data_IF_787725528331
#
_entry.id   IF_787725528331
#
_cell.length_a   1.000
_cell.length_b   1.000
_cell.length_c   1.000
_cell.angle_alpha   90.00
_cell.angle_beta   90.00
_cell.angle_gamma   90.00
#
_symmetry.space_group_name_H-M   'P 1'
#
loop_
_entity.id
_entity.type
_entity.pdbx_description
1 polymer ?
#
# COMPACT_ATOMS: atom_id res chain seq x y z
N UNK A 1 -44.05 66.67 -46.66
CA UNK A 1 -44.54 66.27 -46.06
C UNK A 1 -43.69 65.38 -45.25
N UNK A 2 -43.38 65.52 -44.05
CA UNK A 2 -44.18 65.29 -42.71
C UNK A 2 -43.36 63.84 -42.30
N UNK A 3 -41.68 64.16 -41.53
CA UNK A 3 -41.03 63.12 -40.27
C UNK A 3 -40.91 61.43 -40.59
N UNK A 4 -39.90 61.29 -41.02
CA UNK A 4 -39.32 60.24 -40.17
C UNK A 4 -38.11 60.65 -39.47
N UNK A 5 -38.17 60.21 -37.91
CA UNK A 5 -36.51 60.64 -37.02
C UNK A 5 -36.97 59.55 -36.11
N UNK A 6 -35.85 58.99 -35.62
CA UNK A 6 -35.65 58.47 -34.89
C UNK A 6 -34.33 57.30 -35.28
N UNK A 7 -33.23 57.29 -35.80
CA UNK A 7 -32.21 57.05 -34.24
C UNK A 7 -31.90 55.65 -34.11
N UNK A 8 -31.00 54.88 -33.55
CA UNK A 8 -29.71 55.08 -34.02
C UNK A 8 -28.51 53.80 -33.97
N UNK A 9 -27.57 53.79 -34.03
CA UNK A 9 -26.32 53.24 -33.39
C UNK A 9 -26.19 51.52 -33.56
N UNK A 10 -25.23 51.09 -34.08
CA UNK A 10 -24.66 49.70 -34.17
C UNK A 10 -23.99 49.45 -32.80
N UNK A 11 -24.21 48.19 -32.18
CA UNK A 11 -23.69 47.12 -31.43
C UNK A 11 -23.54 45.58 -31.75
N UNK A 12 -22.47 45.21 -32.52
CA UNK A 12 -22.09 43.53 -32.77
C UNK A 12 -22.02 43.18 -30.92
N UNK A 13 -22.92 42.19 -30.80
CA UNK A 13 -22.68 41.20 -29.81
C UNK A 13 -22.69 40.32 -30.14
N UNK A 14 -21.75 39.46 -29.79
CA UNK A 14 -21.28 38.10 -30.34
C UNK A 14 -22.33 37.48 -28.84
N UNK A 15 -23.15 36.54 -29.34
CA UNK A 15 -23.95 35.92 -28.09
C UNK A 15 -22.55 34.41 -28.17
N UNK A 16 -22.23 35.03 -26.93
CA UNK A 16 -21.44 33.62 -26.20
C UNK A 16 -21.97 32.07 -26.09
N UNK A 17 -21.53 31.01 -26.56
CA UNK A 17 -22.04 29.51 -26.47
C UNK A 17 -21.65 29.26 -24.70
N UNK A 18 -22.75 29.28 -24.15
CA UNK A 18 -23.01 28.87 -22.69
C UNK A 18 -22.79 27.19 -22.55
N UNK A 19 -21.79 26.91 -22.90
CA UNK A 19 -20.88 25.32 -22.28
C UNK A 19 -20.68 25.46 -21.13
N UNK A 20 -21.22 24.37 -20.28
CA UNK A 20 -20.77 24.23 -19.26
C UNK A 20 -19.49 23.86 -19.25
N UNK A 21 -18.23 24.49 -18.22
CA UNK A 21 -17.00 24.63 -17.45
C UNK A 21 -16.62 23.06 -17.28
N UNK A 22 -15.91 22.66 -18.67
CA UNK A 22 -15.50 21.27 -18.47
C UNK A 22 -14.39 20.84 -17.15
N UNK A 23 -14.05 21.76 -16.62
CA UNK A 23 -13.78 21.53 -15.40
C UNK A 23 -14.41 21.84 -14.10
N UNK A 24 -15.54 21.17 -13.91
CA UNK A 24 -16.65 20.35 -12.92
C UNK A 24 -15.66 20.20 -11.77
N UNK A 25 -15.45 20.75 -10.67
CA UNK A 25 -14.83 19.86 -9.76
C UNK A 25 -15.47 18.66 -9.61
N UNK A 26 -14.39 17.75 -9.64
CA UNK A 26 -14.45 16.32 -9.44
C UNK A 26 -14.42 16.27 -7.50
N UNK A 27 -15.57 16.43 -6.94
CA UNK A 27 -15.61 16.22 -5.62
C UNK A 27 -14.08 15.51 -5.28
N UNK A 28 -13.46 16.00 -4.25
CA UNK A 28 -12.04 15.48 -3.88
C UNK A 28 -12.62 14.36 -3.27
N UNK A 29 -12.51 12.93 -3.61
CA UNK A 29 -12.49 11.66 -2.94
C UNK A 29 -11.13 11.01 -2.49
N UNK A 30 -10.30 11.90 -2.17
CA UNK A 30 -9.21 11.63 -1.57
C UNK A 30 -9.22 11.38 0.09
N UNK A 31 -9.58 10.44 0.14
CA UNK A 31 -10.34 10.30 1.69
C UNK A 31 -9.33 8.90 2.21
N UNK A 32 -8.11 9.26 2.10
CA UNK A 32 -6.85 8.20 2.61
C UNK A 32 -6.82 9.07 3.94
N UNK A 33 -7.32 8.54 4.89
CA UNK A 33 -7.61 8.79 6.32
C UNK A 33 -6.11 8.57 6.99
N UNK A 34 -5.14 9.14 7.55
CA UNK A 34 -4.37 8.49 7.99
C UNK A 34 -4.58 7.39 9.08
N UNK A 35 -3.69 6.24 8.59
CA UNK A 35 -3.67 5.60 9.54
C UNK A 35 -3.76 5.24 11.15
N UNK A 36 -4.83 4.42 11.60
CA UNK A 36 -4.32 4.65 13.30
C UNK A 36 -2.87 4.46 13.69
N UNK A 37 -2.78 4.85 15.12
CA UNK A 37 -1.43 5.34 16.04
C UNK A 37 -1.21 6.33 16.58
N UNK A 38 -0.11 7.19 16.22
CA UNK A 38 -0.04 8.34 16.72
C UNK A 38 -0.94 9.43 16.94
N UNK A 39 -1.20 9.73 18.25
CA UNK A 39 -2.05 10.55 18.03
C UNK A 39 -1.80 11.94 17.86
N UNK A 40 -0.52 12.08 17.93
CA UNK A 40 -0.03 13.90 17.90
C UNK A 40 1.15 13.59 17.42
N UNK A 41 1.68 13.18 15.69
CA UNK A 41 2.16 12.92 14.76
C UNK A 41 3.57 14.27 15.30
N UNK A 42 4.44 13.95 14.93
CA UNK A 42 5.99 15.68 15.02
C UNK A 42 6.98 15.10 13.90
N UNK A 43 7.27 16.07 12.86
CA UNK A 43 8.47 15.79 12.41
C UNK A 43 9.82 14.97 13.14
N UNK A 44 9.72 16.00 14.64
CA UNK A 44 10.84 15.28 15.81
C UNK A 44 10.44 14.69 16.89
N UNK A 45 9.77 13.60 16.54
CA UNK A 45 8.99 12.21 17.29
C UNK A 45 9.08 11.18 16.36
N UNK A 46 9.02 10.12 17.09
CA UNK A 46 8.62 8.71 16.96
C UNK A 46 7.23 8.81 16.27
N UNK A 47 6.88 8.14 14.88
CA UNK A 47 5.50 8.22 14.23
C UNK A 47 5.53 6.64 14.38
N UNK A 48 4.45 5.88 15.12
CA UNK A 48 3.83 4.33 14.70
C UNK A 48 2.56 4.41 13.94
N UNK A 49 2.46 3.57 12.83
CA UNK A 49 1.41 3.69 12.27
C UNK A 49 0.60 2.08 11.93
N UNK A 50 -0.43 1.59 12.39
CA UNK A 50 -1.47 0.54 12.58
C UNK A 50 -2.27 0.43 11.07
N UNK A 51 -2.68 -1.05 10.59
CA UNK A 51 -3.87 -0.79 9.21
C UNK A 51 -4.92 -0.45 10.12
N UNK A 52 -6.03 0.01 9.32
CA UNK A 52 -7.33 0.24 9.95
C UNK A 52 -7.97 -0.87 10.51
N UNK A 53 -8.86 -0.29 11.60
CA UNK A 53 -10.20 -2.02 11.10
C UNK A 53 -10.98 -1.46 10.68
N UNK A 54 -12.01 -2.46 10.50
CA UNK A 54 -13.24 -2.11 10.15
C UNK A 54 -14.46 -0.82 10.36
N UNK A 55 -14.39 -0.67 11.70
CA UNK A 55 -14.53 0.56 12.76
C UNK A 55 -13.93 1.89 12.14
N UNK A 56 -13.03 1.96 11.54
CA UNK A 56 -11.74 3.01 11.31
C UNK A 56 -11.73 2.92 9.68
N UNK A 57 -12.53 2.31 8.46
CA UNK A 57 -12.58 2.17 7.53
C UNK A 57 -11.99 0.94 6.78
N UNK A 58 -11.33 0.01 7.31
CA UNK A 58 -10.70 -1.04 6.79
C UNK A 58 -11.65 -2.23 6.18
N UNK A 59 -11.11 -3.15 5.79
CA UNK A 59 -12.08 -4.44 6.08
C UNK A 59 -12.49 -5.32 7.17
N UNK A 60 -13.69 -5.93 6.90
CA UNK A 60 -13.79 -6.90 8.34
C UNK A 60 -12.40 -7.92 8.61
N UNK A 61 -11.98 -7.53 9.84
CA UNK A 61 -10.36 -8.49 9.93
C UNK A 61 -9.43 -7.92 9.58
N UNK A 62 -9.31 -6.51 9.42
CA UNK A 62 -8.28 -5.91 9.40
C UNK A 62 -7.96 -4.89 10.36
N UNK A 63 -6.33 -4.84 10.79
CA UNK A 63 -6.31 -4.39 12.24
C UNK A 63 -5.94 -4.85 13.40
N UNK A 64 -6.54 -6.14 13.29
CA UNK A 64 -6.64 -6.85 14.27
C UNK A 64 -5.54 -7.63 14.76
N UNK A 65 -4.41 -7.81 13.88
CA UNK A 65 -3.10 -8.37 14.56
C UNK A 65 -2.03 -6.86 15.15
N UNK A 66 -1.65 -6.92 16.72
CA UNK A 66 -1.78 -5.84 17.08
C UNK A 66 -0.29 -6.60 18.07
N UNK A 67 0.34 -5.32 18.57
CA UNK A 67 1.49 -5.41 19.28
C UNK A 67 2.78 -6.24 19.35
N UNK A 68 2.71 -5.76 17.51
CA UNK A 68 3.58 -7.29 16.97
C UNK A 68 5.13 -6.59 17.29
N UNK A 69 5.74 -7.38 17.89
CA UNK A 69 6.94 -7.14 18.53
C UNK A 69 8.21 -8.02 17.86
N UNK A 70 9.37 -7.38 17.78
CA UNK A 70 10.87 -8.83 17.03
C UNK A 70 11.51 -8.88 18.46
N UNK A 71 11.90 -10.28 18.89
CA UNK A 71 12.92 -10.67 19.75
C UNK A 71 14.02 -10.79 18.70
N UNK A 72 15.01 -10.13 18.93
CA UNK A 72 16.40 -10.32 17.99
C UNK A 72 17.20 -11.12 18.71
N UNK A 73 17.03 -11.76 19.80
CA UNK A 73 17.69 -12.36 20.94
C UNK A 73 17.01 -14.15 20.27
N UNK A 74 16.27 -14.16 20.09
CA UNK A 74 15.61 -15.71 19.82
C UNK A 74 15.16 -15.38 18.17
N UNK A 75 15.26 -14.53 17.42
CA UNK A 75 14.95 -14.57 16.43
C UNK A 75 13.83 -14.89 15.40
N UNK A 76 12.37 -14.04 16.60
CA UNK A 76 11.05 -14.82 16.82
C UNK A 76 10.36 -13.07 16.81
N UNK A 77 9.05 -12.86 16.41
CA UNK A 77 8.41 -12.39 16.39
C UNK A 77 6.87 -13.00 17.45
N UNK A 78 6.68 -11.87 18.02
CA UNK A 78 5.33 -11.90 18.83
C UNK A 78 3.95 -10.85 17.84
N UNK A 79 3.13 -11.37 18.58
CA UNK A 79 1.67 -10.89 17.18
C UNK A 79 0.45 -11.39 18.40
N UNK A 80 0.06 -10.19 18.89
CA UNK A 80 -1.18 -10.41 19.49
C UNK A 80 -2.70 -10.31 18.93
N UNK A 81 -3.87 -10.45 18.97
CA UNK A 81 -5.06 -10.58 18.77
C UNK A 81 -5.25 -10.93 17.54
N UNK A 82 -4.46 -12.40 17.52
CA UNK A 82 -5.02 -13.16 16.39
C UNK A 82 -5.63 -14.44 17.28
N UNK A 83 -6.28 -15.27 16.41
CA UNK A 83 -7.09 -16.95 17.03
C UNK A 83 -6.39 -17.95 15.92
N UNK A 84 -6.22 -18.79 16.72
CA UNK A 84 -5.49 -19.70 16.66
C UNK A 84 -4.20 -19.63 15.35
N UNK A 85 -3.21 -18.79 16.08
CA UNK A 85 -1.78 -18.71 15.30
C UNK A 85 -0.85 -18.83 15.86
N UNK A 86 -1.37 -19.93 17.28
CA UNK A 86 0.31 -20.73 18.22
C UNK A 86 -0.03 -20.06 19.45
N UNK A 87 1.05 -19.89 20.33
CA UNK A 87 1.64 -19.03 21.40
C UNK A 87 2.05 -17.70 21.15
N UNK A 88 1.34 -17.80 20.33
CA UNK A 88 1.52 -15.89 19.76
C UNK A 88 2.92 -15.44 19.25
N UNK A 89 3.76 -16.74 19.21
CA UNK A 89 5.06 -16.30 18.74
C UNK A 89 5.38 -16.94 17.60
N UNK A 90 6.13 -16.26 16.50
CA UNK A 90 6.24 -16.96 15.26
C UNK A 90 7.63 -16.86 14.96
N UNK A 91 8.41 -17.75 14.79
CA UNK A 91 9.10 -18.22 14.06
C UNK A 91 10.10 -18.14 12.99
N UNK A 92 11.06 -17.68 12.40
CA UNK A 92 11.74 -17.70 11.21
C UNK A 92 11.31 -19.18 10.19
N UNK A 93 11.05 -18.40 9.01
CA UNK A 93 10.25 -19.30 8.38
C UNK A 93 10.85 -20.89 7.44
N UNK A 94 10.62 -21.81 7.23
CA UNK A 94 11.54 -22.47 7.28
C UNK A 94 11.68 -23.10 5.76
N UNK A 95 11.04 -22.66 4.57
CA UNK A 95 11.09 -22.82 3.00
C UNK A 95 11.13 -21.42 2.63
N UNK A 96 10.80 -20.59 3.26
CA UNK A 96 10.88 -19.09 2.73
C UNK A 96 11.58 -18.56 3.87
N UNK A 97 13.33 -18.36 4.20
CA UNK A 97 13.87 -17.34 4.81
C UNK A 97 13.48 -15.94 4.82
N UNK A 98 13.83 -15.42 3.44
CA UNK A 98 13.68 -14.46 3.24
C UNK A 98 13.27 -13.94 1.68
N UNK A 99 12.57 -12.65 1.63
CA UNK A 99 12.11 -12.03 0.44
C UNK A 99 13.12 -11.01 -0.18
N UNK A 100 12.68 -10.77 -1.46
CA UNK A 100 13.60 -9.48 -2.03
C UNK A 100 15.30 -9.51 -1.86
N UNK A 101 15.61 -10.81 -1.30
CA UNK A 101 17.51 -10.89 -0.34
C UNK A 101 17.18 -9.93 0.65
N UNK A 102 16.79 -9.48 1.02
CA UNK A 102 15.92 -8.19 2.50
C UNK A 102 15.13 -9.05 3.52
N UNK A 103 14.01 -8.70 3.24
CA UNK A 103 12.43 -8.96 4.07
C UNK A 103 12.82 -10.16 4.62
N UNK A 104 12.37 -10.23 6.53
CA UNK A 104 12.32 -11.94 7.16
C UNK A 104 11.10 -12.37 6.98
N UNK A 105 10.98 -13.55 6.70
CA UNK A 105 9.71 -14.23 6.81
C UNK A 105 9.71 -15.12 7.88
N UNK A 106 8.20 -15.10 8.65
CA UNK A 106 8.44 -15.93 9.66
C UNK A 106 6.96 -16.83 9.91
N UNK A 107 6.93 -17.50 10.61
CA UNK A 107 5.49 -18.12 10.58
C UNK A 107 4.81 -18.70 11.79
N UNK A 108 3.65 -18.74 11.97
CA UNK A 108 3.19 -19.23 13.50
C UNK A 108 3.44 -20.63 13.33
N UNK A 109 2.96 -21.24 14.98
CA UNK A 109 3.08 -22.49 14.58
C UNK A 109 1.84 -23.45 13.88
N UNK A 110 2.18 -24.73 13.81
CA UNK A 110 0.87 -25.14 12.88
C UNK A 110 -0.03 -25.97 13.86
N UNK A 111 0.89 -26.29 15.46
CA UNK A 111 -0.34 -26.74 16.06
C UNK A 111 0.34 -26.33 17.74
N UNK A 112 -0.71 -25.80 18.59
CA UNK A 112 -0.91 -26.43 19.57
C UNK A 112 -0.80 -27.24 20.57
N UNK A 113 -0.51 -27.05 21.76
CA UNK A 113 -0.82 -28.31 22.70
C UNK A 113 -1.77 -27.97 23.62
N UNK A 114 -3.44 -28.57 24.00
CA UNK A 114 -3.94 -28.45 25.08
C UNK A 114 -3.23 -28.99 26.05
N UNK A 115 -3.15 -27.68 26.81
CA UNK A 115 -2.60 -27.93 28.25
C UNK A 115 -2.98 -29.02 29.09
N UNK A 116 -4.33 -29.58 29.60
CA UNK A 116 -5.02 -29.57 30.02
C UNK A 116 -5.40 -31.65 29.77
N UNK A 117 -5.05 -31.69 28.02
CA UNK A 117 -4.76 -33.02 27.91
C UNK A 117 -4.21 -33.65 27.27
N UNK A 118 -2.73 -32.62 26.89
CA UNK A 118 -1.65 -33.01 25.54
C UNK A 118 -2.33 -32.71 24.45
N UNK A 119 -3.41 -32.91 23.67
CA UNK A 119 -3.93 -33.47 22.20
C UNK A 119 -3.33 -32.12 21.24
N UNK A 120 -3.11 -32.20 20.21
CA UNK A 120 -2.54 -31.32 19.32
C UNK A 120 -3.86 -30.84 18.76
N UNK A 121 -3.66 -29.07 18.81
CA UNK A 121 -5.02 -28.35 18.26
C UNK A 121 -4.09 -27.68 17.26
N UNK A 122 -5.29 -27.80 15.68
CA UNK A 122 -4.47 -27.59 14.43
C UNK A 122 -4.07 -25.75 14.45
N UNK A 123 -3.56 -25.38 14.03
CA UNK A 123 -3.77 -24.06 14.08
C UNK A 123 -3.82 -23.30 12.56
N UNK A 124 -4.09 -22.32 12.30
CA UNK A 124 -4.70 -21.41 10.88
C UNK A 124 -3.09 -21.21 10.22
N UNK A 125 -3.04 -20.93 9.04
CA UNK A 125 -1.38 -20.94 8.50
C UNK A 125 -1.48 -19.17 8.29
N UNK A 126 -0.81 -18.49 9.68
CA UNK A 126 -0.16 -17.49 9.21
C UNK A 126 1.33 -16.77 9.17
N UNK A 127 1.56 -16.08 8.64
CA UNK A 127 2.80 -15.71 7.75
C UNK A 127 2.84 -14.14 8.24
N UNK A 128 4.17 -14.07 8.80
CA UNK A 128 5.02 -12.10 8.68
C UNK A 128 5.78 -12.66 8.21
N UNK A 129 5.46 -10.73 7.69
CA UNK A 129 7.05 -10.12 6.83
C UNK A 129 7.20 -9.05 7.60
N UNK A 130 9.08 -9.12 7.65
CA UNK A 130 9.52 -7.96 8.36
C UNK A 130 10.34 -7.30 7.73
N UNK A 131 10.71 -5.63 7.56
CA UNK A 131 11.90 -5.33 7.34
C UNK A 131 12.42 -4.36 8.23
N UNK A 132 13.36 -3.78 8.52
CA UNK A 132 13.86 -3.20 9.71
C UNK A 132 14.99 -2.24 8.33
N UNK A 133 15.10 -0.91 8.70
CA UNK A 133 16.09 -0.23 7.92
C UNK A 133 17.87 -0.56 8.08
N UNK A 134 18.67 -0.37 7.32
CA UNK A 134 20.02 -0.48 7.63
C UNK A 134 20.62 -0.27 9.11
N UNK A 135 20.04 1.34 9.62
CA UNK A 135 20.32 1.99 10.77
C UNK A 135 19.47 1.58 12.31
N UNK A 136 18.19 0.89 12.00
CA UNK A 136 16.94 0.43 12.73
C UNK A 136 16.15 1.42 13.17
N UNK A 137 16.08 2.22 12.62
CA UNK A 137 15.45 3.51 12.87
C UNK A 137 13.91 3.61 11.93
N UNK A 138 13.77 2.59 11.07
CA UNK A 138 12.55 2.14 10.61
C UNK A 138 11.91 0.96 10.53
N UNK A 139 11.12 0.56 10.66
CA UNK A 139 10.58 -1.04 10.44
C UNK A 139 8.86 -0.58 9.83
N UNK A 140 8.72 -2.20 9.59
CA UNK A 140 7.60 -2.37 8.66
C UNK A 140 7.47 -3.77 9.58
N UNK A 141 6.12 -4.35 9.55
CA UNK A 141 5.49 -5.77 9.49
C UNK A 141 4.35 -5.86 8.81
N UNK A 142 3.71 -6.98 8.25
CA UNK A 142 2.91 -7.30 7.92
C UNK A 142 2.30 -8.86 8.28
N UNK A 143 1.09 -8.95 8.67
CA UNK A 143 0.48 -10.61 8.89
C UNK A 143 -0.43 -10.62 8.30
N UNK A 144 -0.66 -11.54 7.84
CA UNK A 144 -1.80 -12.11 6.99
C UNK A 144 -1.73 -13.86 7.42
N UNK A 145 -2.91 -13.85 6.61
CA UNK A 145 -3.84 -15.23 6.99
C UNK A 145 -4.11 -15.61 5.65
N UNK A 146 -3.68 -17.07 5.34
CA UNK A 146 -5.02 -17.68 4.43
C UNK A 146 -6.57 -18.65 4.63
N UNK A 147 -6.39 -19.04 6.04
CA UNK A 147 -7.41 -20.00 6.49
C UNK A 147 -9.02 -19.34 6.43
N UNK A 148 -9.37 -18.36 5.86
CA UNK A 148 -10.49 -18.25 5.92
C UNK A 148 -11.06 -18.03 4.28
N UNK A 149 -12.48 -17.77 4.44
CA UNK A 149 -13.25 -17.44 3.27
C UNK A 149 -13.23 -16.73 2.34
N UNK A 150 -13.04 -15.08 3.41
CA UNK A 150 -12.93 -13.97 3.56
C UNK A 150 -10.93 -13.68 3.12
N UNK A 151 -10.66 -12.51 3.50
CA UNK A 151 -9.32 -12.18 3.51
C UNK A 151 -8.99 -12.51 5.18
N UNK A 152 -9.61 -13.04 5.90
CA UNK A 152 -9.33 -13.41 7.44
C UNK A 152 -8.75 -12.26 8.16
N UNK A 153 -8.14 -12.53 9.14
CA UNK A 153 -7.86 -11.40 10.43
C UNK A 153 -6.22 -11.28 10.32
N UNK A 154 -5.65 -10.00 10.17
CA UNK A 154 -4.10 -9.52 10.28
C UNK A 154 -4.07 -8.38 10.85
N UNK A 155 -2.72 -7.93 9.91
CA UNK A 155 -2.93 -6.23 10.31
C UNK A 155 -1.16 -5.97 9.57
N UNK A 156 -0.69 -4.41 9.75
CA UNK A 156 0.40 -4.51 9.23
C UNK A 156 0.92 -3.17 10.26
N UNK A 157 1.98 -3.11 10.38
CA UNK A 157 2.80 -1.87 11.05
C UNK A 157 3.57 -1.01 10.06
N UNK A 158 4.12 0.07 10.27
CA UNK A 158 4.85 0.71 10.11
C UNK A 158 5.20 1.55 10.82
N UNK A 159 6.60 2.06 10.71
CA UNK A 159 7.27 3.44 11.74
C UNK A 159 8.49 4.14 11.70
N UNK A 160 8.55 5.15 12.22
CA UNK A 160 10.46 5.73 12.66
C UNK A 160 10.33 5.28 14.08
N UNK A 161 11.87 5.69 14.67
CA UNK A 161 11.95 5.77 16.45
C UNK A 161 12.28 6.79 16.40
N UNK A 162 12.61 7.85 14.96
CA UNK A 162 13.49 8.72 15.60
C UNK A 162 12.93 10.11 14.79
N UNK A 163 12.85 11.37 14.55
CA UNK A 163 12.60 12.32 13.82
C UNK A 163 13.22 12.17 12.74
N UNK A 164 12.34 13.20 11.40
CA UNK A 164 12.81 13.80 10.52
C UNK A 164 13.51 14.76 10.17
N UNK A 165 14.37 15.45 9.70
CA UNK A 165 14.47 16.94 8.55
C UNK A 165 14.23 16.79 7.40
N UNK A 166 12.91 17.53 6.88
CA UNK A 166 12.84 17.76 5.66
C UNK A 166 13.11 18.78 4.92
N UNK A 167 13.39 18.68 3.85
CA UNK A 167 14.30 19.51 3.15
C UNK A 167 13.36 20.43 2.40
N UNK A 168 13.75 21.63 2.73
CA UNK A 168 12.73 23.02 1.64
C UNK A 168 12.45 23.45 0.85
N UNK A 169 13.38 22.62 -0.34
CA UNK A 169 13.60 22.85 -1.84
C UNK A 169 14.32 21.54 -2.12
N UNK A 170 14.26 21.41 -3.61
CA UNK A 170 14.20 20.41 -4.55
C UNK A 170 13.50 19.26 -4.72
N UNK A 171 14.40 18.25 -5.61
CA UNK A 171 13.92 16.57 -5.62
C UNK A 171 14.44 15.92 -4.92
N UNK A 172 14.24 14.17 -4.86
CA UNK A 172 14.86 13.52 -4.05
C UNK A 172 14.43 12.31 -4.86
N UNK A 173 14.87 11.66 -5.26
CA UNK A 173 15.27 9.87 -5.66
C UNK A 173 15.21 9.03 -4.53
N UNK A 174 14.31 7.71 -4.31
CA UNK A 174 14.76 7.09 -3.49
C UNK A 174 14.44 5.58 -3.90
N UNK A 175 14.65 4.62 -3.69
CA UNK A 175 15.15 2.86 -4.50
C UNK A 175 14.86 2.26 -3.83
N UNK A 176 14.14 1.12 -4.09
CA UNK A 176 14.56 -0.07 -3.17
C UNK A 176 13.45 -1.56 -3.60
N UNK A 177 12.97 -2.36 -2.99
CA UNK A 177 12.42 -3.31 -3.38
C UNK A 177 11.28 -3.28 -1.95
N UNK A 178 10.52 -4.17 -2.20
CA UNK A 178 8.91 -4.86 -1.77
C UNK A 178 9.22 -5.67 -1.45
N UNK A 179 8.49 -6.11 -0.24
CA UNK A 179 8.06 -7.85 -0.27
C UNK A 179 6.33 -7.88 0.50
N UNK A 180 5.54 -8.73 0.29
CA UNK A 180 4.46 -8.51 0.91
C UNK A 180 3.64 -10.40 0.67
N UNK A 181 2.78 -10.12 0.87
CA UNK A 181 1.65 -11.12 0.98
C UNK A 181 0.43 -10.87 0.16
N UNK A 182 -0.14 -11.81 -0.48
CA UNK A 182 -1.24 -12.04 -1.01
C UNK A 182 -2.48 -12.70 -0.57
N UNK A 183 -3.51 -12.68 -0.16
CA UNK A 183 -4.71 -12.87 0.69
C UNK A 183 -6.18 -12.78 -0.43
N UNK A 184 -6.68 -13.66 -0.03
CA UNK A 184 -8.09 -13.72 -1.15
C UNK A 184 -9.50 -13.59 -0.64
N UNK A 185 -10.23 -12.63 -1.27
CA UNK A 185 -11.65 -12.65 -0.68
C UNK A 185 -12.38 -13.93 -1.63
N UNK A 186 -13.19 -14.85 -1.01
CA UNK A 186 -14.05 -16.07 -1.61
C UNK A 186 -12.80 -16.90 -1.71
N UNK A 187 -11.85 -17.35 -1.87
CA UNK A 187 -10.55 -18.31 -1.13
C UNK A 187 -9.84 -18.34 -0.16
N UNK A 188 -9.24 -19.27 0.04
CA UNK A 188 -8.39 -19.40 1.08
C UNK A 188 -7.15 -19.73 0.48
N UNK A 189 -6.01 -19.62 1.28
CA UNK A 189 -4.43 -19.49 0.39
C UNK A 189 -3.67 -18.37 0.62
N UNK A 190 -2.73 -18.33 0.69
CA UNK A 190 -1.24 -17.27 0.66
C UNK A 190 -0.42 -17.72 -0.67
N UNK A 191 -0.31 -16.49 -0.96
CA UNK A 191 1.03 -16.42 -2.01
C UNK A 191 2.12 -15.34 -1.60
N UNK A 192 3.40 -15.21 -1.59
CA UNK A 192 4.16 -14.17 -1.02
C UNK A 192 4.22 -13.24 -2.61
N UNK A 193 4.83 -12.00 -2.52
CA UNK A 193 5.50 -10.95 -3.28
C UNK A 193 6.61 -10.33 -3.19
N UNK A 194 7.05 -10.51 -4.35
CA UNK A 194 8.21 -9.12 -4.20
C UNK A 194 8.33 -8.44 -5.65
N UNK A 195 8.64 -6.90 -5.31
CA UNK A 195 8.95 -5.63 -6.60
C UNK A 195 10.23 -4.97 -6.08
N UNK A 196 10.09 -4.37 -7.58
CA UNK A 196 11.39 -2.91 -7.11
C UNK A 196 10.36 -2.09 -7.23
N UNK A 197 10.71 -0.80 -6.17
CA UNK A 197 10.16 0.38 -5.79
C UNK A 197 11.12 1.73 -6.11
N UNK A 198 10.29 2.54 -7.16
CA UNK A 198 11.25 4.07 -6.58
C UNK A 198 10.47 4.90 -6.31
N UNK A 199 10.58 5.58 -6.08
CA UNK A 199 9.58 6.71 -5.18
C UNK A 199 10.70 8.02 -5.73
N UNK A 200 9.37 9.42 -5.98
CA UNK A 200 10.40 10.27 -6.05
C UNK A 200 9.48 11.98 -5.68
N UNK A 201 10.31 12.46 -4.67
CA UNK A 201 9.55 13.62 -4.13
C UNK A 201 10.20 14.72 -5.05
N UNK A 202 9.18 15.60 -5.38
CA UNK A 202 9.33 17.04 -5.25
C UNK A 202 9.04 18.11 -4.00
N UNK A 203 10.26 18.77 -3.59
CA UNK A 203 10.08 19.57 -2.29
C UNK A 203 9.52 21.26 -2.85
N UNK A 204 9.73 20.99 -3.90
CA UNK A 204 9.23 22.53 -4.21
C UNK A 204 7.76 22.48 -4.61
N UNK A 205 6.78 21.70 -5.18
CA UNK A 205 5.71 21.67 -6.61
C UNK A 205 4.61 21.73 -5.66
N UNK A 206 3.62 21.88 -6.16
CA UNK A 206 2.12 22.52 -4.95
C UNK A 206 2.11 23.38 -4.71
N UNK A 207 2.86 24.42 -4.48
CA UNK A 207 2.95 25.43 -4.58
C UNK A 207 1.92 26.00 -2.87
N UNK A 208 2.04 25.45 -1.96
CA UNK A 208 0.85 25.85 -0.73
C UNK A 208 -0.16 27.21 -0.53
N UNK A 209 -0.99 26.58 -0.78
CA UNK A 209 -1.83 27.60 -0.47
C UNK A 209 -3.33 27.74 0.80
N UNK A 210 -2.34 26.61 1.97
CA UNK A 210 -3.04 26.94 2.85
C UNK A 210 -2.23 26.22 4.13
N UNK A 211 -1.22 26.78 3.99
CA UNK A 211 -0.05 26.83 5.41
C UNK A 211 0.50 25.65 5.88
N UNK A 212 0.77 24.54 4.92
CA UNK A 212 1.05 23.05 4.92
C UNK A 212 2.04 23.08 3.55
N UNK A 213 2.55 22.04 4.07
CA UNK A 213 3.75 21.51 2.55
C UNK A 213 2.79 21.01 1.66
N UNK A 214 3.22 21.52 0.57
CA UNK A 214 2.63 21.17 -0.66
C UNK A 214 3.08 20.01 -1.72
N UNK A 215 4.01 19.32 -1.36
CA UNK A 215 5.29 18.52 -1.84
C UNK A 215 4.45 17.27 -2.95
N UNK A 216 5.00 17.31 -4.25
CA UNK A 216 4.29 16.38 -5.39
C UNK A 216 5.50 14.69 -4.74
N UNK A 217 4.61 13.80 -4.54
CA UNK A 217 5.30 12.47 -4.81
C UNK A 217 4.65 11.32 -5.72
N UNK A 218 5.56 11.00 -6.53
CA UNK A 218 5.58 10.14 -7.53
C UNK A 218 6.59 8.34 -7.42
N UNK A 219 5.87 7.57 -7.59
CA UNK A 219 6.35 6.37 -7.47
C UNK A 219 5.73 5.34 -8.48
N UNK A 220 6.66 4.43 -8.63
CA UNK A 220 6.29 2.82 -9.22
C UNK A 220 6.88 2.05 -9.18
N UNK A 221 6.19 0.92 -9.46
CA UNK A 221 6.25 -0.37 -8.74
C UNK A 221 6.25 -1.41 -9.87
N UNK A 222 7.52 -2.22 -10.23
CA UNK A 222 8.01 -2.91 -11.03
C UNK A 222 8.76 -4.06 -11.06
N UNK A 223 8.82 -5.29 -11.75
CA UNK A 223 9.15 -6.11 -11.71
C UNK A 223 8.74 -7.10 -10.51
N UNK A 224 7.11 -7.04 -10.45
CA UNK A 224 6.84 -7.91 -9.59
C UNK A 224 6.63 -9.48 -9.87
N UNK A 225 7.27 -10.19 -8.79
CA UNK A 225 7.19 -11.85 -8.48
C UNK A 225 5.87 -12.06 -7.54
N UNK A 226 5.96 -13.47 -8.18
CA UNK A 226 4.59 -13.80 -7.31
C UNK A 226 5.18 -15.71 -6.97
N UNK A 227 5.21 -15.91 -5.64
CA UNK A 227 5.58 -17.17 -5.03
C UNK A 227 4.48 -17.93 -4.43
N UNK A 228 4.22 -19.29 -4.32
CA UNK A 228 3.59 -20.29 -3.69
C UNK A 228 4.00 -19.60 -2.48
N UNK A 229 3.21 -20.24 -0.95
CA UNK A 229 4.02 -20.53 0.57
C UNK A 229 5.24 -21.24 0.45
N UNK A 230 5.18 -21.57 -0.48
CA UNK A 230 6.85 -22.82 -0.07
C UNK A 230 8.01 -21.80 -0.70
N UNK A 231 7.79 -20.44 -1.25
CA UNK A 231 8.91 -19.91 -2.13
C UNK A 231 9.27 -20.26 -3.73
N UNK A 232 8.12 -21.31 -3.84
CA UNK A 232 8.16 -21.15 -5.55
C UNK A 232 7.93 -20.45 -6.65
N UNK A 233 8.67 -19.54 -7.81
CA UNK A 233 8.03 -18.84 -8.36
C UNK A 233 6.98 -18.98 -9.32
N UNK A 234 5.54 -18.30 -8.97
CA UNK A 234 4.46 -19.03 -9.91
C UNK A 234 3.54 -17.67 -10.85
N UNK A 235 5.16 -16.56 -10.89
CA UNK A 235 4.40 -15.52 -11.41
C UNK A 235 3.67 -15.77 -12.90
N UNK A 236 4.09 -16.64 -13.86
CA UNK A 236 3.94 -16.81 -15.01
C UNK A 236 2.92 -17.66 -14.68
N UNK A 237 2.50 -18.59 -13.59
CA UNK A 237 1.50 -19.28 -13.50
C UNK A 237 -0.15 -18.10 -13.45
N UNK A 238 0.20 -17.40 -12.45
CA UNK A 238 -0.88 -16.04 -12.21
C UNK A 238 -1.06 -15.56 -13.54
N UNK A 239 -0.03 -15.05 -14.46
CA UNK A 239 -0.36 -14.30 -15.64
C UNK A 239 -1.20 -15.62 -16.25
N UNK A 240 -0.43 -16.62 -16.69
CA UNK A 240 -1.19 -17.30 -17.56
C UNK A 240 -2.89 -17.47 -17.26
N UNK A 241 -3.45 -17.92 -16.05
CA UNK A 241 -4.73 -17.99 -15.51
C UNK A 241 -5.70 -16.78 -15.91
N UNK A 242 -4.80 -15.48 -15.53
CA UNK A 242 -5.58 -13.96 -15.92
C UNK A 242 -5.77 -13.62 -17.28
N UNK A 243 -4.81 -14.34 -18.05
CA UNK A 243 -4.52 -14.28 -19.46
C UNK A 243 -6.13 -15.02 -19.93
N UNK A 244 -5.92 -16.19 -19.37
CA UNK A 244 -7.06 -17.19 -19.85
C UNK A 244 -8.43 -16.86 -19.46
N UNK A 245 -8.80 -16.56 -18.55
CA UNK A 245 -10.09 -15.61 -18.03
C UNK A 245 -10.77 -14.88 -18.78
N UNK A 246 -9.65 -13.67 -18.58
CA UNK A 246 -9.73 -12.49 -19.04
C UNK A 246 -9.98 -11.92 -20.82
N UNK A 247 -9.21 -13.07 -21.36
CA UNK A 247 -8.71 -12.98 -22.99
C UNK A 247 -7.63 -12.05 -23.21
N UNK A 248 -7.08 -11.91 -22.31
CA UNK A 248 -6.02 -10.62 -22.52
C UNK A 248 -4.42 -11.31 -22.87
N UNK A 249 -3.62 -10.27 -23.10
CA UNK A 249 -2.12 -10.64 -23.01
C UNK A 249 -1.67 -10.06 -21.97
N UNK A 250 -0.88 -10.45 -21.35
CA UNK A 250 0.34 -9.57 -20.06
C UNK A 250 1.54 -9.92 -20.63
N UNK A 251 2.58 -9.38 -20.88
CA UNK A 251 4.11 -9.39 -20.86
C UNK A 251 4.52 -9.56 -19.44
N UNK A 252 3.92 -9.13 -18.77
CA UNK A 252 4.81 -9.13 -16.98
C UNK A 252 3.69 -8.66 -16.24
N UNK A 253 3.47 -9.15 -14.77
CA UNK A 253 2.35 -8.72 -14.02
C UNK A 253 2.58 -6.68 -14.29
N UNK A 254 1.64 -5.81 -14.21
CA UNK A 254 1.72 -4.31 -14.54
C UNK A 254 2.43 -3.81 -13.68
N UNK A 255 2.91 -2.73 -14.19
CA UNK A 255 3.61 -1.88 -13.47
C UNK A 255 2.57 -1.21 -12.57
N UNK A 256 3.08 -0.59 -11.81
CA UNK A 256 1.54 0.45 -10.81
C UNK A 256 2.31 1.26 -10.50
N UNK A 257 1.22 2.67 -10.73
CA UNK A 257 2.15 4.05 -10.39
C UNK A 257 1.08 4.95 -9.21
N UNK A 258 2.07 5.77 -8.44
CA UNK A 258 1.49 6.53 -7.90
C UNK A 258 0.41 7.72 -8.49
N UNK A 259 -0.35 7.98 -7.96
CA UNK A 259 -1.04 8.76 -8.16
C UNK A 259 -0.54 9.96 -7.68
N UNK A 260 0.34 11.10 -9.10
CA UNK A 260 0.57 12.53 -8.28
C UNK A 260 -0.24 13.59 -7.95
N UNK A 261 -0.28 14.19 -6.95
CA UNK A 261 -1.13 14.96 -6.44
C UNK A 261 -0.89 15.78 -5.37
N UNK A 262 -1.55 17.26 -4.72
CA UNK A 262 -1.28 17.69 -3.78
C UNK A 262 -1.51 17.25 -2.15
N UNK A 263 -1.09 17.77 -1.45
CA UNK A 263 -1.85 17.38 0.04
C UNK A 263 -0.91 16.03 0.48
N UNK A 264 -0.29 15.18 -0.65
CA UNK A 264 0.21 13.73 -0.04
C UNK A 264 0.97 13.70 1.12
N UNK A 265 1.82 14.79 1.23
CA UNK A 265 2.85 14.46 1.84
C UNK A 265 2.77 15.13 3.38
N UNK A 266 2.60 15.02 4.41
CA UNK A 266 2.22 16.81 5.62
C UNK A 266 4.14 16.95 6.23
N UNK A 267 3.81 17.77 7.02
CA UNK A 267 5.00 18.38 7.74
C UNK A 267 5.52 17.42 8.50
N UNK A 268 5.28 16.16 9.21
CA UNK A 268 5.84 15.55 9.71
C UNK A 268 6.24 14.25 9.33
N UNK A 269 6.39 14.50 8.25
CA UNK A 269 6.77 13.45 6.93
C UNK A 269 6.07 12.18 6.74
N UNK A 270 4.89 12.43 6.95
CA UNK A 270 3.85 11.19 6.69
C UNK A 270 3.01 11.17 5.24
N UNK A 271 3.41 10.52 4.29
CA UNK A 271 3.03 10.50 3.19
C UNK A 271 1.79 9.47 2.50
N UNK A 272 0.55 9.89 2.05
CA UNK A 272 -0.41 8.72 1.84
C UNK A 272 -0.77 9.28 0.70
N UNK A 273 -1.44 8.31 -0.50
CA UNK A 273 -1.77 8.35 -1.46
C UNK A 273 -2.38 7.57 -2.10
N UNK A 274 -2.84 7.29 -3.49
CA UNK A 274 -3.11 6.04 -4.14
C UNK A 274 -2.66 5.43 -5.00
N UNK A 275 -2.48 4.48 -5.52
CA UNK A 275 -1.91 3.58 -6.39
C UNK A 275 -2.57 3.09 -7.91
N UNK A 276 -2.03 2.56 -8.95
CA UNK A 276 -2.88 1.95 -9.38
C UNK A 276 -2.02 1.36 -10.37
N UNK A 277 -2.92 -0.19 -11.56
CA UNK A 277 -2.24 -0.45 -12.57
C UNK A 277 -3.11 -0.58 -13.97
N UNK A 278 -2.16 -0.80 -15.05
CA UNK A 278 -3.52 -0.52 -15.81
C UNK A 278 -3.32 -1.91 -16.92
N UNK A 279 -3.95 -2.36 -18.12
CA UNK A 279 -3.82 -2.85 -18.35
C UNK A 279 -4.17 -3.45 -20.18
N UNK A 280 -3.55 -3.83 -21.09
CA UNK A 280 -5.03 -2.77 -22.54
C UNK A 280 -5.83 -4.57 -22.72
N UNK A 281 -7.11 -4.38 -23.35
CA UNK A 281 -7.46 -5.33 -23.10
C UNK A 281 -7.69 -5.80 -24.89
N UNK A 282 -8.89 -6.53 -25.51
CA UNK A 282 -8.44 -7.41 -26.31
C UNK A 282 -9.26 -6.10 -27.86
N UNK A 283 -9.40 -5.43 -27.70
CA UNK A 283 -10.17 -4.08 -27.97
C UNK A 283 -9.33 -2.89 -28.15
N UNK A 284 -8.22 -3.23 -27.37
CA UNK A 284 -7.20 -1.77 -27.95
C UNK A 284 -7.81 -1.04 -26.02
N UNK A 285 -8.41 -0.96 -25.84
CA UNK A 285 -8.96 -0.02 -24.61
C UNK A 285 -8.55 -0.57 -23.23
N UNK A 286 -7.79 1.00 -22.63
CA UNK A 286 -6.86 0.90 -21.18
C UNK A 286 -7.51 0.53 -20.40
N UNK A 287 -7.75 -0.74 -19.40
CA UNK A 287 -8.52 -0.82 -18.23
C UNK A 287 -7.79 -0.96 -16.99
N UNK A 288 -8.54 -0.37 -15.98
CA UNK A 288 -7.54 -0.84 -14.47
C UNK A 288 -7.56 -2.18 -14.41
N UNK A 289 -6.11 -2.30 -14.23
CA UNK A 289 -5.75 -3.86 -13.41
C UNK A 289 -6.48 -4.16 -12.02
N UNK A 290 -5.54 -3.01 -10.98
CA UNK A 290 -5.99 -3.38 -9.61
C UNK A 290 -5.62 -1.13 -9.31
N UNK A 291 -6.34 -1.24 -8.09
CA UNK A 291 -6.42 0.15 -7.69
C UNK A 291 -5.55 -0.45 -6.01
N UNK A 292 -5.60 0.89 -5.01
CA UNK A 292 -4.95 0.73 -4.16
C UNK A 292 -4.40 1.91 -3.36
N UNK A 293 -3.85 1.93 -1.63
CA UNK A 293 -3.74 2.76 -1.58
C UNK A 293 -2.07 2.81 -0.41
N UNK A 294 -1.10 3.88 -0.77
CA UNK A 294 0.50 3.89 -0.19
C UNK A 294 0.33 4.85 1.19
N UNK A 295 0.63 4.01 2.31
CA UNK A 295 1.08 5.03 3.68
C UNK A 295 2.40 4.65 3.68
N UNK A 296 3.17 5.98 4.14
CA UNK A 296 4.58 5.89 4.38
C UNK A 296 5.19 7.00 5.20
N UNK A 297 6.34 6.79 6.04
CA UNK A 297 6.90 7.90 6.69
C UNK A 297 8.05 8.10 6.10
N UNK A 298 8.55 9.38 6.39
CA UNK A 298 10.17 9.98 5.59
C UNK A 298 11.35 9.35 7.49
N UNK A 299 11.90 9.40 6.95
CA UNK A 299 12.98 9.68 8.51
C UNK A 299 14.38 9.95 8.40
N UNK A 300 14.82 10.23 9.30
CA UNK A 300 16.38 10.63 9.46
C UNK A 300 17.20 12.07 9.13
N UNK A 301 18.10 12.53 9.08
CA UNK A 301 18.68 14.03 8.26
C UNK A 301 18.37 14.06 7.01
N UNK A 302 17.74 15.62 6.80
CA UNK A 302 17.63 15.60 5.16
C UNK A 302 16.54 14.45 4.55
N UNK A 303 15.81 13.68 5.27
CA UNK A 303 14.97 12.65 4.56
C UNK A 303 15.34 11.38 4.02
N UNK A 304 16.67 11.09 4.23
CA UNK A 304 17.53 9.85 3.81
C UNK A 304 17.06 8.45 3.44
N UNK A 305 15.40 8.37 4.27
CA UNK A 305 15.06 7.06 4.10
C UNK A 305 13.45 7.23 4.26
N UNK A 306 12.69 6.43 3.78
CA UNK A 306 11.39 5.71 3.46
C UNK A 306 10.78 4.61 3.96
N UNK A 307 10.35 4.68 4.79
CA UNK A 307 9.40 3.43 4.99
C UNK A 307 8.26 3.28 4.81
N UNK A 308 7.36 1.98 4.57
CA UNK A 308 6.02 2.24 4.08
C UNK A 308 5.50 0.73 3.69
N UNK A 309 4.13 1.25 3.27
CA UNK A 309 3.34 -0.03 2.76
C UNK A 309 2.10 0.34 1.86
N UNK A 310 2.13 -0.68 0.84
CA UNK A 310 1.04 0.05 -0.23
C UNK A 310 0.20 -1.50 0.16
N UNK A 311 -1.09 -1.68 -0.33
CA UNK A 311 -2.27 -2.15 -0.09
C UNK A 311 -2.82 -1.94 -1.93
N UNK A 312 -2.92 -3.09 -2.32
CA UNK A 312 -3.70 -3.31 -3.46
C UNK A 312 -4.44 -4.61 -3.99
N UNK A 313 -5.63 -4.31 -4.78
CA UNK A 313 -6.68 -4.95 -4.77
C UNK A 313 -6.89 -5.27 -6.10
N UNK A 314 -7.21 -6.14 -6.68
CA UNK A 314 -7.38 -6.92 -7.81
C UNK A 314 -8.32 -7.96 -7.77
N UNK A 315 -9.85 -7.51 -8.99
CA UNK A 315 -10.65 -8.66 -9.38
C UNK A 315 -10.09 -9.48 -10.87
N UNK A 316 -9.52 -8.98 -11.51
CA UNK A 316 -9.13 -10.03 -12.70
C UNK A 316 -8.42 -11.24 -12.55
N UNK A 317 -8.18 -11.76 -11.33
CA UNK A 317 -7.32 -13.00 -10.80
C UNK A 317 -8.78 -14.05 -10.58
N UNK A 318 -8.67 -15.12 -11.12
CA UNK A 318 -9.74 -15.83 -11.50
C UNK A 318 -9.93 -16.48 -10.15
N UNK A 319 -8.80 -16.98 -9.05
CA UNK A 319 -8.86 -17.76 -8.31
C UNK A 319 -9.61 -17.49 -6.95
N UNK A 320 -9.98 -16.07 -7.18
CA UNK A 320 -10.93 -15.47 -5.91
C UNK A 320 -11.73 -14.19 -6.69
N UNK A 321 -12.65 -13.63 -5.70
CA UNK A 321 -13.51 -12.53 -6.35
C UNK A 321 -12.81 -11.17 -6.32
N UNK A 322 -11.76 -11.37 -4.98
CA UNK A 322 -10.68 -9.71 -4.79
C UNK A 322 -9.70 -10.37 -4.45
N UNK A 323 -8.39 -10.50 -4.93
CA UNK A 323 -7.17 -10.93 -4.72
C UNK A 323 -6.36 -9.14 -3.90
N UNK A 324 -6.00 -9.59 -2.48
CA UNK A 324 -5.15 -8.29 -2.35
C UNK A 324 -3.88 -8.47 -1.61
N UNK A 325 -2.78 -7.59 -2.40
CA UNK A 325 -1.60 -7.52 -2.00
C UNK A 325 -1.13 -6.61 -0.69
N UNK A 326 -0.78 -6.92 0.14
CA UNK A 326 -0.05 -6.02 1.39
C UNK A 326 1.43 -5.92 1.32
N UNK A 327 1.72 -5.03 0.69
CA UNK A 327 3.47 -5.02 0.17
C UNK A 327 4.55 -3.92 1.09
N UNK A 328 5.31 -4.49 1.95
CA UNK A 328 6.18 -3.55 2.83
C UNK A 328 7.35 -2.78 2.24
N UNK A 329 8.12 -1.57 2.20
CA UNK A 329 9.55 -1.16 1.90
C UNK A 329 9.98 -0.74 2.57
N UNK A 330 11.47 -0.27 2.88
CA UNK A 330 12.42 0.67 3.27
C UNK A 330 13.33 0.66 2.19
N UNK A 331 13.16 2.36 1.26
CA UNK A 331 13.73 2.71 0.41
C UNK A 331 14.91 4.12 0.44
N UNK A 332 15.71 4.13 0.02
CA UNK A 332 16.79 5.08 0.62
C UNK A 332 16.97 6.01 -1.12
N UNK A 333 17.64 7.10 -0.79
CA UNK A 333 18.50 7.98 -1.48
C UNK A 333 19.83 7.31 -2.26
#
# INVERSE_FOLDING_TARGET
>A
MTKFLVAAAAALAVSACGGPNPFAVVEDSSGSTTPPGTKSPSAASAIYRTEPTSEEAGYDGNGYATDISYDAAKDTFTVDNLAFDGDNEYSRGTKVKTLAGKYAVYEADTQFTDPENSKPINQYTHRAIYGVSRNGNTNFAIVRTGAYAGYGFGGFIYQRTGGVTLPSSGQAVYNGVMAGLRDFNGAGGLEYTTADIEIAIDFDDFDDSTGTRGDAVDGVITNRKIFDINGLDITDTVIARIETENAITLRSYPTATFTVGPGVMDDNGEILGTVQSYYTDSSGDTQTFETGNYYAIMSGDKAGQIVGVVVMESSIDPIASTVRETSGFVVYR
#
